data_IF_290135663994
#
_entry.id   IF_290135663994
#
_cell.length_a   1.000
_cell.length_b   1.000
_cell.length_c   1.000
_cell.angle_alpha   90.00
_cell.angle_beta   90.00
_cell.angle_gamma   90.00
#
_symmetry.space_group_name_H-M   'P 1'
#
loop_
_entity.id
_entity.type
_entity.pdbx_description
1 polymer ?
#
# COMPACT_ATOMS: atom_id res chain seq x y z
N UNK A 1 -17.45 -62.13 -35.49
CA UNK A 1 -17.84 -62.69 -34.26
C UNK A 1 -16.97 -61.67 -33.38
N UNK A 2 -17.27 -60.42 -32.75
CA UNK A 2 -18.33 -59.48 -32.75
C UNK A 2 -19.61 -60.04 -32.30
N UNK A 3 -19.73 -59.77 -30.90
CA UNK A 3 -20.97 -59.30 -30.32
C UNK A 3 -20.42 -58.95 -28.92
N UNK A 4 -20.52 -57.26 -28.19
CA UNK A 4 -21.40 -57.08 -27.64
C UNK A 4 -21.74 -57.46 -25.49
N UNK A 5 -21.37 -56.65 -24.61
CA UNK A 5 -22.39 -55.75 -24.09
C UNK A 5 -22.44 -54.62 -23.63
N UNK A 6 -23.80 -53.38 -23.95
CA UNK A 6 -23.86 -52.50 -23.19
C UNK A 6 -23.09 -51.93 -22.01
N UNK A 7 -22.86 -50.24 -22.01
CA UNK A 7 -23.93 -49.68 -20.89
C UNK A 7 -24.62 -48.49 -21.59
N UNK A 8 -26.48 -48.55 -21.25
CA UNK A 8 -26.86 -47.26 -21.71
C UNK A 8 -27.14 -45.87 -20.50
N UNK A 9 -26.82 -44.79 -20.87
CA UNK A 9 -26.57 -43.87 -19.97
C UNK A 9 -28.15 -43.89 -19.20
N UNK A 10 -28.65 -43.01 -18.06
CA UNK A 10 -29.41 -42.30 -17.74
C UNK A 10 -28.95 -41.17 -16.56
N UNK A 11 -29.84 -40.24 -17.42
CA UNK A 11 -30.09 -39.01 -16.58
C UNK A 11 -29.36 -38.36 -15.11
N UNK A 12 -29.13 -37.43 -14.67
CA UNK A 12 -29.19 -36.31 -14.17
C UNK A 12 -29.62 -34.67 -14.37
N UNK A 13 -30.64 -34.49 -14.34
CA UNK A 13 -31.41 -32.86 -14.73
C UNK A 13 -31.16 -32.25 -13.91
N UNK A 14 -30.97 -31.03 -14.26
CA UNK A 14 -31.34 -29.53 -13.83
C UNK A 14 -31.13 -29.56 -12.19
N UNK A 15 -30.47 -28.58 -12.00
CA UNK A 15 -30.07 -27.84 -10.64
C UNK A 15 -29.54 -26.39 -10.99
N UNK A 16 -30.33 -25.85 -11.88
CA UNK A 16 -30.40 -23.90 -11.37
C UNK A 16 -28.66 -23.48 -11.81
N UNK A 17 -28.96 -22.89 -12.89
CA UNK A 17 -27.86 -21.56 -13.62
C UNK A 17 -28.15 -20.68 -12.42
N UNK A 18 -26.46 -20.39 -11.52
CA UNK A 18 -26.23 -19.43 -11.03
C UNK A 18 -25.39 -18.77 -11.75
N UNK A 19 -25.40 -18.05 -12.85
CA UNK A 19 -24.58 -16.82 -14.27
C UNK A 19 -23.73 -16.46 -13.25
N UNK A 20 -22.63 -16.65 -12.92
CA UNK A 20 -21.30 -15.87 -12.15
C UNK A 20 -21.34 -14.64 -13.47
N UNK A 21 -21.53 -13.21 -13.23
CA UNK A 21 -21.13 -12.16 -13.91
C UNK A 21 -19.88 -11.62 -14.09
N UNK A 22 -19.03 -12.17 -15.14
CA UNK A 22 -17.81 -12.00 -15.18
C UNK A 22 -17.98 -10.27 -15.60
N UNK A 23 -16.72 -9.83 -14.70
CA UNK A 23 -17.09 -8.08 -14.63
C UNK A 23 -16.63 -7.82 -16.35
N UNK A 24 -17.82 -6.99 -16.09
CA UNK A 24 -18.05 -6.31 -17.62
C UNK A 24 -17.18 -5.52 -18.05
N UNK A 25 -15.61 -5.64 -19.21
CA UNK A 25 -14.75 -5.09 -19.86
C UNK A 25 -15.67 -3.62 -19.57
N UNK A 26 -15.57 -2.56 -19.39
CA UNK A 26 -16.14 -1.02 -19.75
C UNK A 26 -16.02 -1.19 -21.48
N UNK A 27 -16.71 -0.76 -22.25
CA UNK A 27 -16.34 -0.63 -23.47
C UNK A 27 -15.43 0.75 -23.92
N UNK A 28 -14.01 0.40 -23.73
CA UNK A 28 -13.32 2.11 -24.09
C UNK A 28 -14.11 2.53 -25.19
N UNK A 29 -14.28 3.66 -25.08
CA UNK A 29 -14.27 4.68 -26.22
C UNK A 29 -13.36 4.87 -27.46
N UNK A 30 -13.85 4.42 -28.66
CA UNK A 30 -12.76 4.57 -29.73
C UNK A 30 -11.66 5.47 -29.74
N UNK A 31 -10.56 5.07 -29.81
CA UNK A 31 -9.75 6.40 -29.72
C UNK A 31 -9.26 6.90 -31.11
N UNK A 32 -9.71 8.75 -30.62
CA UNK A 32 -9.54 9.57 -31.95
C UNK A 32 -8.15 9.82 -31.81
N UNK A 33 -7.33 10.64 -33.38
CA UNK A 33 -7.01 11.00 -33.69
C UNK A 33 -6.94 12.83 -33.90
N UNK A 34 -6.65 14.20 -33.87
CA UNK A 34 -6.53 15.06 -34.30
C UNK A 34 -5.36 15.09 -36.04
N UNK A 35 -5.87 15.30 -37.06
CA UNK A 35 -5.23 15.82 -38.15
C UNK A 35 -5.30 16.88 -38.16
N UNK A 36 -3.98 17.79 -38.32
CA UNK A 36 -3.82 19.27 -38.26
C UNK A 36 -2.67 19.93 -39.46
N UNK A 37 -3.43 19.35 -41.15
CA UNK A 37 -2.68 19.82 -42.23
C UNK A 37 -3.40 20.24 -43.34
N UNK A 38 -2.76 21.24 -44.24
CA UNK A 38 -3.52 21.43 -45.37
C UNK A 38 -3.66 20.56 -46.36
N UNK A 39 -2.67 20.05 -46.31
CA UNK A 39 -2.57 19.05 -47.38
C UNK A 39 -3.38 17.52 -47.43
N UNK A 40 -4.44 18.25 -48.35
CA UNK A 40 -5.68 17.36 -48.77
C UNK A 40 -5.24 15.70 -48.58
N UNK A 41 -3.95 15.35 -49.17
CA UNK A 41 -3.33 13.86 -49.46
C UNK A 41 -3.39 13.24 -48.26
N UNK A 42 -2.51 13.96 -47.45
CA UNK A 42 -2.74 13.27 -45.60
C UNK A 42 -4.15 13.50 -45.01
N UNK A 43 -5.66 13.82 -45.37
CA UNK A 43 -6.99 13.53 -45.11
C UNK A 43 -7.28 12.28 -45.70
N UNK A 44 -6.47 11.97 -46.82
CA UNK A 44 -7.41 10.64 -47.41
C UNK A 44 -6.26 9.64 -46.64
N UNK A 45 -4.83 9.80 -46.66
CA UNK A 45 -4.21 8.34 -45.86
C UNK A 45 -3.82 8.41 -44.43
N UNK A 46 -4.02 8.91 -43.96
CA UNK A 46 -3.95 8.96 -42.07
C UNK A 46 -5.05 8.22 -41.57
N UNK A 47 -6.14 8.64 -42.23
CA UNK A 47 -7.54 7.93 -41.27
C UNK A 47 -7.20 6.21 -42.24
N UNK A 48 -6.83 5.88 -43.36
CA UNK A 48 -6.98 4.13 -43.62
C UNK A 48 -5.56 4.10 -42.59
N UNK A 49 -4.30 4.45 -42.87
CA UNK A 49 -3.40 4.13 -41.96
C UNK A 49 -3.94 4.25 -40.56
N UNK A 50 -4.26 5.42 -39.80
CA UNK A 50 -4.65 4.69 -38.17
C UNK A 50 -5.62 4.21 -37.97
N UNK A 51 -6.88 3.65 -39.29
CA UNK A 51 -7.68 2.36 -39.19
C UNK A 51 -6.43 0.68 -38.85
N UNK A 52 -5.97 0.81 -39.18
CA UNK A 52 -4.71 -0.48 -38.66
C UNK A 52 -4.63 -0.40 -37.33
N UNK A 53 -4.76 0.67 -36.11
CA UNK A 53 -4.48 0.98 -34.91
C UNK A 53 -5.98 1.08 -33.77
N UNK A 54 -6.94 0.96 -34.77
CA UNK A 54 -8.35 1.18 -34.62
C UNK A 54 -9.07 2.72 -33.87
N UNK A 55 -7.80 3.33 -34.80
CA UNK A 55 -8.31 4.95 -34.28
C UNK A 55 -8.65 5.68 -35.44
N UNK A 56 -9.97 6.57 -35.33
CA UNK A 56 -10.98 7.30 -35.81
C UNK A 56 -10.09 8.32 -35.74
N UNK A 57 -10.34 9.11 -37.31
CA UNK A 57 -8.96 10.24 -37.46
C UNK A 57 -10.36 11.77 -38.21
N UNK A 58 -10.05 12.56 -37.05
CA UNK A 58 -10.79 14.09 -37.46
C UNK A 58 -9.35 14.66 -38.04
N UNK A 59 -9.65 15.98 -39.16
CA UNK A 59 -8.69 16.44 -39.45
C UNK A 59 -9.37 17.96 -39.69
N UNK A 60 -8.47 18.85 -40.03
CA UNK A 60 -8.56 20.32 -39.21
C UNK A 60 -7.60 21.19 -40.46
N UNK A 61 -7.22 21.98 -41.01
CA UNK A 61 -6.50 22.39 -41.84
C UNK A 61 -5.60 23.75 -40.96
N UNK A 62 -5.97 24.26 -39.78
CA UNK A 62 -5.19 25.49 -39.22
C UNK A 62 -4.87 24.81 -37.78
N UNK A 63 -3.83 25.59 -37.37
CA UNK A 63 -3.80 25.90 -35.68
C UNK A 63 -5.11 25.70 -34.96
N UNK A 64 -5.24 27.10 -35.02
CA UNK A 64 -6.34 27.38 -34.58
C UNK A 64 -8.36 26.64 -34.70
N UNK A 65 -8.36 26.22 -35.54
CA UNK A 65 -9.22 25.17 -35.55
C UNK A 65 -9.06 23.70 -34.82
N UNK A 66 -7.75 24.04 -35.00
CA UNK A 66 -7.44 22.22 -34.00
C UNK A 66 -7.59 22.31 -32.55
N UNK A 67 -7.09 23.82 -32.10
CA UNK A 67 -7.28 24.17 -30.53
C UNK A 67 -8.53 24.36 -30.18
N UNK A 68 -10.07 24.80 -31.14
CA UNK A 68 -10.93 24.49 -30.87
C UNK A 68 -11.38 23.35 -30.90
N UNK A 69 -11.16 22.25 -31.86
CA UNK A 69 -11.75 20.87 -32.35
C UNK A 69 -11.58 20.28 -30.45
N UNK A 70 -9.53 20.49 -30.22
CA UNK A 70 -9.46 19.80 -29.15
C UNK A 70 -10.55 20.06 -27.91
N UNK A 71 -10.89 21.58 -27.62
CA UNK A 71 -11.88 22.13 -26.44
C UNK A 71 -13.11 21.61 -26.68
N UNK A 72 -13.85 21.26 -28.26
CA UNK A 72 -15.20 21.49 -28.01
C UNK A 72 -15.38 20.01 -28.23
N UNK A 73 -15.02 19.82 -28.84
CA UNK A 73 -15.22 17.86 -29.75
C UNK A 73 -13.95 16.57 -28.87
N UNK A 74 -13.19 16.70 -28.04
CA UNK A 74 -12.43 16.27 -27.12
C UNK A 74 -13.24 15.13 -26.67
N UNK A 75 -12.60 14.40 -26.09
CA UNK A 75 -10.99 13.92 -25.85
C UNK A 75 -10.88 13.34 -27.35
N UNK A 76 -9.33 13.78 -27.66
CA UNK A 76 -8.43 13.33 -28.43
C UNK A 76 -7.40 12.49 -27.76
N UNK A 77 -6.91 10.66 -28.30
CA UNK A 77 -5.72 10.85 -27.56
C UNK A 77 -4.61 10.76 -28.47
N UNK A 78 -4.72 11.11 -29.84
CA UNK A 78 -3.52 11.68 -30.80
C UNK A 78 -3.63 13.22 -31.01
N UNK A 79 -2.96 13.58 -30.82
CA UNK A 79 -2.67 14.91 -31.85
C UNK A 79 -1.41 14.66 -32.91
N UNK A 80 -1.65 15.13 -34.29
CA UNK A 80 -0.28 15.08 -34.99
C UNK A 80 -0.73 16.48 -36.30
N UNK A 81 0.31 17.04 -35.77
CA UNK A 81 0.38 18.15 -36.50
C UNK A 81 1.71 19.04 -37.73
N UNK A 82 1.05 19.22 -38.79
CA UNK A 82 2.05 19.92 -39.23
C UNK A 82 2.86 21.33 -38.79
N UNK A 83 4.45 21.11 -39.02
CA UNK A 83 4.98 21.76 -37.82
C UNK A 83 4.65 23.50 -38.40
N UNK A 84 4.45 23.67 -40.02
CA UNK A 84 4.60 24.68 -41.48
C UNK A 84 3.32 25.18 -41.89
N UNK A 85 2.40 24.44 -41.26
CA UNK A 85 0.72 24.87 -41.30
C UNK A 85 0.57 26.37 -41.04
N UNK A 86 -0.46 26.84 -41.99
CA UNK A 86 -0.67 28.09 -41.97
C UNK A 86 -1.41 28.50 -41.05
N UNK A 87 -1.31 29.76 -40.28
CA UNK A 87 -1.55 30.27 -38.75
C UNK A 87 -0.56 29.98 -37.75
N UNK A 88 -0.95 29.27 -36.70
CA UNK A 88 -0.14 28.69 -35.49
C UNK A 88 0.92 27.53 -35.78
N UNK A 89 2.34 27.56 -35.75
CA UNK A 89 3.28 26.63 -35.83
C UNK A 89 3.05 25.61 -35.24
N UNK A 90 3.14 24.42 -35.91
CA UNK A 90 2.68 23.01 -34.94
C UNK A 90 3.68 22.68 -33.21
N UNK A 91 4.18 23.32 -33.65
CA UNK A 91 5.19 24.04 -31.52
C UNK A 91 4.37 24.68 -30.74
N UNK A 92 3.79 25.72 -31.57
CA UNK A 92 3.01 26.07 -30.88
C UNK A 92 1.49 25.53 -30.85
N UNK A 93 0.85 25.21 -31.34
CA UNK A 93 -0.12 24.50 -31.33
C UNK A 93 -0.40 23.04 -30.35
N UNK A 94 0.91 22.30 -30.42
CA UNK A 94 1.36 21.18 -29.19
C UNK A 94 2.01 21.94 -27.86
N UNK A 95 1.95 22.89 -27.70
CA UNK A 95 2.16 23.67 -26.76
C UNK A 95 0.69 24.38 -25.72
N UNK A 96 -0.21 24.62 -26.69
CA UNK A 96 -1.21 24.77 -26.17
C UNK A 96 -2.16 23.17 -25.92
N UNK A 97 -2.34 22.66 -26.93
CA UNK A 97 -2.89 21.46 -26.47
C UNK A 97 -2.12 20.71 -25.39
N UNK A 98 -1.13 20.57 -24.98
CA UNK A 98 -0.52 20.08 -23.29
C UNK A 98 -1.51 21.11 -22.37
N UNK A 99 -1.69 22.27 -22.25
CA UNK A 99 -2.87 22.80 -21.67
C UNK A 99 -4.27 22.27 -21.26
N UNK A 100 -4.60 22.29 -22.90
CA UNK A 100 -6.13 21.93 -22.84
C UNK A 100 -6.27 20.34 -22.65
N UNK A 101 -5.37 19.84 -23.49
CA UNK A 101 -5.43 18.28 -23.21
C UNK A 101 -4.60 17.53 -23.21
N UNK A 102 -4.23 17.49 -21.66
CA UNK A 102 -2.46 16.76 -20.97
C UNK A 102 -1.91 15.90 -21.29
N UNK A 103 -3.16 14.84 -21.59
CA UNK A 103 -2.95 13.13 -21.54
C UNK A 103 -3.08 12.88 -23.34
N UNK A 104 -3.26 14.24 -23.95
CA UNK A 104 -3.15 13.54 -25.44
C UNK A 104 -1.84 13.62 -26.14
N UNK A 105 -1.33 12.13 -26.64
CA UNK A 105 0.23 12.49 -27.42
C UNK A 105 0.44 13.50 -28.67
N UNK A 106 1.35 13.97 -28.04
CA UNK A 106 1.62 15.11 -29.43
C UNK A 106 2.47 14.46 -30.40
N UNK A 107 2.24 14.57 -31.90
CA UNK A 107 2.93 14.18 -32.79
C UNK A 107 3.18 15.35 -33.56
N UNK A 108 4.58 15.50 -33.76
CA UNK A 108 4.80 16.85 -35.10
C UNK A 108 5.52 16.02 -35.71
N UNK A 109 4.73 15.98 -37.33
CA UNK A 109 5.27 16.32 -38.91
C UNK A 109 6.01 17.42 -38.99
N UNK A 110 7.09 17.30 -40.02
CA UNK A 110 7.84 18.38 -40.56
C UNK A 110 8.31 17.86 -42.25
N UNK A 111 8.22 18.48 -43.56
CA UNK A 111 8.93 18.46 -44.44
C UNK A 111 10.36 19.20 -44.59
N UNK A 112 10.57 19.99 -43.29
CA UNK A 112 12.03 20.93 -43.09
C UNK A 112 12.35 20.01 -41.85
N UNK A 113 13.71 19.76 -42.19
CA UNK A 113 14.15 18.86 -40.69
C UNK A 113 15.50 19.78 -40.73
N UNK A 114 15.45 20.96 -40.02
CA UNK A 114 16.77 21.54 -39.62
C UNK A 114 16.74 21.51 -38.22
N UNK A 115 18.10 21.72 -37.72
CA UNK A 115 17.80 20.99 -36.01
C UNK A 115 17.79 22.08 -34.66
N UNK A 116 17.61 23.51 -35.71
CA UNK A 116 17.45 24.59 -34.53
C UNK A 116 15.46 24.17 -34.37
N UNK A 117 14.73 24.19 -35.83
CA UNK A 117 13.66 23.93 -35.28
C UNK A 117 13.13 22.74 -34.59
N UNK A 118 13.57 21.83 -34.65
CA UNK A 118 13.85 20.36 -33.59
C UNK A 118 13.86 20.60 -32.31
N UNK A 119 14.79 21.56 -31.76
CA UNK A 119 14.87 21.85 -30.34
C UNK A 119 14.06 22.82 -30.10
N UNK A 120 13.67 24.01 -30.67
CA UNK A 120 12.49 24.69 -30.54
C UNK A 120 11.32 23.92 -30.14
N UNK A 121 10.94 23.02 -31.27
CA UNK A 121 9.67 22.48 -30.82
C UNK A 121 10.24 21.49 -29.96
N UNK A 122 10.85 20.44 -29.35
CA UNK A 122 11.02 20.03 -28.24
C UNK A 122 10.80 20.73 -26.88
N UNK A 123 10.99 21.64 -26.53
CA UNK A 123 11.28 22.79 -25.24
C UNK A 123 9.69 23.86 -25.60
N UNK A 124 9.33 23.78 -26.78
CA UNK A 124 7.62 24.36 -26.81
C UNK A 124 6.73 23.65 -26.52
N UNK A 125 6.73 22.41 -27.19
CA UNK A 125 5.50 21.40 -27.14
C UNK A 125 5.87 20.09 -26.48
N UNK A 126 6.98 19.58 -26.26
CA UNK A 126 7.13 18.66 -26.34
C UNK A 126 6.52 17.40 -26.84
N UNK A 127 7.01 17.23 -27.92
CA UNK A 127 6.36 16.03 -28.73
C UNK A 127 6.67 15.05 -28.79
N UNK A 128 5.55 13.96 -28.15
CA UNK A 128 6.19 12.84 -28.03
C UNK A 128 7.46 11.92 -28.84
N UNK A 129 7.11 11.94 -30.21
CA UNK A 129 7.59 11.81 -31.51
C UNK A 129 7.64 12.93 -32.76
N UNK A 130 8.70 12.80 -33.30
CA UNK A 130 8.72 13.65 -34.53
C UNK A 130 8.57 12.88 -35.57
N UNK A 131 8.02 13.59 -37.38
CA UNK A 131 7.86 12.38 -38.22
C UNK A 131 8.71 13.09 -39.59
N UNK A 132 9.55 12.70 -40.09
CA UNK A 132 9.70 12.91 -41.57
C UNK A 132 8.65 13.01 -42.77
N UNK A 133 8.37 14.21 -43.24
CA UNK A 133 7.47 14.36 -44.50
C UNK A 133 8.73 13.64 -45.41
N UNK A 134 8.03 12.95 -46.42
CA UNK A 134 6.76 12.51 -46.67
C UNK A 134 6.87 11.09 -45.68
N UNK A 135 5.13 11.24 -45.21
CA UNK A 135 5.44 9.77 -44.09
C UNK A 135 4.95 8.35 -44.67
N UNK A 136 6.40 7.72 -44.54
CA UNK A 136 6.18 6.00 -44.37
C UNK A 136 4.89 5.86 -43.88
N UNK A 137 3.80 4.93 -44.49
CA UNK A 137 2.82 4.12 -43.85
C UNK A 137 3.17 3.74 -42.69
N UNK A 138 4.51 2.71 -42.20
CA UNK A 138 4.90 1.67 -41.71
C UNK A 138 5.12 2.77 -40.40
N UNK A 139 5.90 3.42 -40.61
CA UNK A 139 6.26 4.47 -39.75
C UNK A 139 4.96 4.92 -38.66
N UNK A 140 4.47 5.55 -40.08
CA UNK A 140 3.53 6.17 -39.43
C UNK A 140 2.33 5.68 -37.97
N UNK A 141 2.04 4.30 -38.99
CA UNK A 141 1.41 2.99 -37.96
C UNK A 141 1.54 2.96 -36.64
N UNK A 142 3.25 2.49 -36.89
CA UNK A 142 3.81 2.49 -35.44
C UNK A 142 3.97 3.59 -34.41
N UNK A 143 3.94 4.87 -35.10
CA UNK A 143 4.13 5.93 -34.14
C UNK A 143 2.44 6.48 -33.39
N UNK A 144 1.87 6.10 -34.10
CA UNK A 144 0.45 5.98 -33.59
C UNK A 144 0.22 4.68 -32.56
N UNK A 145 0.67 3.70 -32.86
CA UNK A 145 0.05 2.51 -32.12
C UNK A 145 1.07 3.07 -30.65
N UNK A 146 2.18 3.61 -30.72
CA UNK A 146 3.14 3.95 -29.75
C UNK A 146 2.47 4.75 -29.02
N UNK A 147 1.55 6.01 -29.57
CA UNK A 147 1.02 7.17 -29.09
C UNK A 147 0.04 6.91 -28.67
N UNK A 148 -0.65 6.27 -28.72
CA UNK A 148 -1.96 5.57 -28.27
C UNK A 148 -1.41 4.79 -26.64
N UNK A 149 -0.09 3.80 -26.83
CA UNK A 149 -0.06 3.45 -25.56
C UNK A 149 0.61 4.45 -24.22
N UNK A 150 1.36 5.55 -24.61
CA UNK A 150 1.53 6.49 -24.06
C UNK A 150 0.21 7.47 -23.78
N UNK A 151 -0.86 7.82 -24.46
CA UNK A 151 -2.13 7.97 -23.90
C UNK A 151 -2.82 7.30 -23.01
N UNK A 152 -3.27 6.15 -23.44
CA UNK A 152 -3.73 4.95 -22.15
C UNK A 152 -2.69 5.26 -20.71
N UNK A 153 -1.32 5.16 -21.02
CA UNK A 153 -0.70 5.00 -19.32
C UNK A 153 -0.73 6.49 -19.00
N UNK A 154 -0.75 7.71 -19.51
CA UNK A 154 -0.75 8.97 -19.01
C UNK A 154 -2.52 9.35 -18.51
N UNK A 155 -3.50 8.92 -19.12
CA UNK A 155 -4.75 8.82 -18.76
C UNK A 155 -4.86 7.92 -17.17
N UNK A 156 -4.04 6.30 -17.62
CA UNK A 156 -4.34 5.59 -16.16
C UNK A 156 -3.44 6.14 -15.32
N UNK A 157 -2.33 6.97 -15.36
CA UNK A 157 -1.46 7.46 -13.87
C UNK A 157 -2.26 8.85 -13.37
N UNK A 158 -3.26 9.62 -14.37
CA UNK A 158 -3.98 10.24 -14.12
C UNK A 158 -4.92 9.88 -13.20
N UNK A 159 -6.08 9.00 -13.71
CA UNK A 159 -7.09 8.21 -12.97
C UNK A 159 -6.31 7.49 -11.45
N UNK A 160 -5.43 7.53 -11.38
CA UNK A 160 -4.87 6.64 -10.10
C UNK A 160 -4.70 7.95 -9.06
N UNK A 161 -3.50 9.23 -9.50
CA UNK A 161 -3.14 10.24 -8.46
C UNK A 161 -4.54 10.39 -8.09
N UNK A 162 -5.65 10.22 -8.95
CA UNK A 162 -7.18 11.31 -8.30
C UNK A 162 -7.93 10.41 -7.52
N UNK A 163 -7.30 9.05 -7.59
CA UNK A 163 -7.77 7.94 -6.79
C UNK A 163 -7.30 7.88 -5.28
N UNK A 164 -5.91 8.20 -5.45
CA UNK A 164 -4.98 8.36 -4.27
C UNK A 164 -5.09 10.00 -3.54
N UNK A 165 -5.89 10.82 -4.23
CA UNK A 165 -5.72 12.20 -3.38
C UNK A 165 -7.45 12.16 -2.88
N UNK A 166 -8.30 10.98 -3.74
CA UNK A 166 -9.75 10.79 -2.93
C UNK A 166 -9.54 10.02 -1.64
N UNK A 167 -8.75 8.99 -1.55
CA UNK A 167 -8.32 8.11 -0.22
C UNK A 167 -7.28 8.70 0.48
N UNK A 168 -6.88 9.97 0.55
CA UNK A 168 -5.69 10.69 1.10
C UNK A 168 -6.66 11.77 2.13
N UNK A 169 -7.77 11.95 0.84
CA UNK A 169 -8.99 13.17 1.59
C UNK A 169 -9.80 12.45 2.89
N UNK A 170 -10.17 10.91 2.54
CA UNK A 170 -10.90 10.35 3.39
C UNK A 170 -10.42 9.52 4.17
N UNK A 171 -8.56 9.41 4.50
CA UNK A 171 -7.77 8.80 5.18
C UNK A 171 -7.64 9.45 6.37
N UNK A 172 -7.83 11.46 5.79
CA UNK A 172 -7.60 12.78 6.71
C UNK A 172 -9.06 12.77 7.40
N UNK A 173 -10.33 12.68 7.08
CA UNK A 173 -11.58 12.79 7.88
C UNK A 173 -11.51 11.90 8.74
N UNK A 174 -11.34 10.44 8.18
CA UNK A 174 -11.54 9.67 9.79
C UNK A 174 -10.23 9.45 10.57
N UNK A 175 -9.11 9.92 10.23
CA UNK A 175 -7.91 10.20 11.41
C UNK A 175 -8.19 10.91 12.48
N UNK A 176 -9.54 12.54 11.69
CA UNK A 176 -10.14 13.36 12.50
C UNK A 176 -10.66 13.05 13.30
N UNK A 177 -11.98 11.80 12.97
CA UNK A 177 -12.74 11.48 13.60
C UNK A 177 -12.69 10.61 14.82
N UNK A 178 -11.07 9.63 14.24
CA UNK A 178 -10.81 8.80 15.29
C UNK A 178 -10.06 9.41 16.47
N UNK A 179 -10.06 10.90 16.25
CA UNK A 179 -9.38 11.17 17.37
C UNK A 179 -10.53 12.42 18.17
N UNK A 180 -11.35 12.65 17.58
CA UNK A 180 -12.65 12.90 18.19
C UNK A 180 -12.98 11.62 19.27
N UNK A 181 -13.36 10.53 18.72
CA UNK A 181 -14.04 9.61 19.19
C UNK A 181 -13.31 9.25 20.16
N UNK A 182 -11.56 9.19 20.46
CA UNK A 182 -10.78 9.16 21.87
C UNK A 182 -11.01 10.29 22.98
N UNK A 183 -11.13 11.34 22.00
CA UNK A 183 -11.34 12.48 23.42
C UNK A 183 -12.32 12.07 24.14
N UNK A 184 -14.08 11.73 23.51
CA UNK A 184 -15.00 11.08 23.91
C UNK A 184 -14.75 10.23 24.62
N UNK A 185 -14.26 8.73 24.35
CA UNK A 185 -14.11 7.74 25.40
C UNK A 185 -12.95 8.16 26.64
N UNK A 186 -11.99 9.25 26.60
CA UNK A 186 -11.58 9.56 27.41
C UNK A 186 -12.12 10.32 28.91
N UNK A 187 -13.44 11.81 28.16
CA UNK A 187 -14.38 11.98 29.00
C UNK A 187 -15.25 11.38 29.66
N UNK A 188 -15.65 10.20 28.89
CA UNK A 188 -16.32 8.66 29.28
C UNK A 188 -16.11 8.03 30.34
N UNK A 189 -14.42 7.68 30.32
CA UNK A 189 -13.73 7.09 31.28
C UNK A 189 -13.29 7.79 32.65
N UNK A 190 -12.99 9.40 32.05
CA UNK A 190 -13.21 10.31 33.55
C UNK A 190 -14.90 9.89 34.14
N UNK A 191 -15.94 10.61 33.25
CA UNK A 191 -17.00 9.87 34.44
C UNK A 191 -17.18 8.89 34.93
N UNK A 192 -16.90 7.68 34.08
CA UNK A 192 -17.38 6.57 34.71
C UNK A 192 -16.09 6.29 35.88
N UNK A 193 -14.91 6.93 36.06
CA UNK A 193 -13.94 6.75 37.30
C UNK A 193 -14.51 7.84 38.35
N UNK A 194 -15.20 8.38 38.14
CA UNK A 194 -15.91 9.62 39.39
C UNK A 194 -17.28 8.66 40.08
N UNK A 195 -18.20 8.04 39.16
CA UNK A 195 -19.13 7.37 39.46
C UNK A 195 -18.78 5.88 40.34
N UNK A 196 -17.49 5.81 39.44
CA UNK A 196 -16.98 4.29 40.76
C UNK A 196 -16.40 4.39 41.68
N UNK A 197 -15.96 5.54 41.90
CA UNK A 197 -15.29 6.40 43.36
C UNK A 197 -16.57 6.60 43.67
N UNK A 198 -17.46 7.58 43.38
CA UNK A 198 -18.17 8.01 44.29
C UNK A 198 -19.54 6.42 45.15
N UNK A 199 -19.63 5.85 44.20
CA UNK A 199 -20.02 3.98 44.63
C UNK A 199 -19.43 3.54 45.83
N UNK A 200 -17.97 3.43 45.04
CA UNK A 200 -16.72 3.08 46.42
C UNK A 200 -16.79 3.38 47.48
N UNK A 201 -16.72 4.63 47.65
CA UNK A 201 -16.99 5.29 49.05
C UNK A 201 -18.45 5.18 49.87
N UNK A 202 -19.45 4.77 48.81
CA UNK A 202 -20.79 4.33 49.54
C UNK A 202 -20.48 2.77 50.12
N UNK A 203 -19.82 2.46 49.42
CA UNK A 203 -19.23 0.72 50.18
C UNK A 203 -18.68 0.60 51.12
N UNK A 204 -17.48 1.42 50.98
CA UNK A 204 -16.91 1.62 52.25
C UNK A 204 -17.71 1.87 53.31
N UNK A 205 -18.22 3.69 53.41
CA UNK A 205 -19.39 3.63 54.10
C UNK A 205 -19.82 2.98 54.62
N UNK A 206 -20.94 1.85 54.25
CA UNK A 206 -21.54 0.65 54.62
C UNK A 206 -20.72 -0.39 55.11
N UNK A 207 -19.75 -0.75 54.48
CA UNK A 207 -18.73 -2.10 54.96
C UNK A 207 -18.00 -1.43 56.08
N UNK A 208 -17.36 -0.33 56.85
CA UNK A 208 -17.43 0.34 57.94
C UNK A 208 -17.97 -0.41 59.12
N UNK A 209 -19.01 -1.34 58.88
CA UNK A 209 -20.15 -2.03 60.04
C UNK A 209 -19.64 -3.60 59.75
N UNK A 210 -19.13 -3.91 58.97
CA UNK A 210 -18.49 -5.70 59.08
C UNK A 210 -17.18 -5.97 58.44
N UNK A 211 -16.61 -6.79 58.66
CA UNK A 211 -15.33 -7.05 57.74
C UNK A 211 -15.17 -8.00 56.80
N UNK A 212 -14.40 -7.80 55.57
CA UNK A 212 -14.35 -8.63 54.54
C UNK A 212 -12.52 -8.81 54.57
N UNK A 213 -12.23 -9.76 55.16
CA UNK A 213 -10.75 -10.70 55.79
C UNK A 213 -10.63 -11.84 55.46
N UNK A 214 -11.34 -12.46 54.32
CA UNK A 214 -11.47 -13.94 54.11
C UNK A 214 -11.55 -13.95 52.62
N UNK A 215 -11.77 -13.33 51.44
CA UNK A 215 -12.44 -14.10 50.17
C UNK A 215 -11.49 -13.42 48.68
N UNK A 216 -10.34 -12.52 49.39
CA UNK A 216 -9.12 -12.06 48.25
C UNK A 216 -7.76 -12.60 48.86
N UNK A 217 -7.61 -14.05 48.54
CA UNK A 217 -6.78 -14.88 48.27
C UNK A 217 -6.25 -14.88 46.90
N UNK A 218 -5.32 -13.58 45.97
CA UNK A 218 -4.66 -14.29 44.83
C UNK A 218 -5.20 -13.63 43.42
N UNK A 219 -4.28 -12.42 43.63
CA UNK A 219 -4.39 -11.38 42.45
C UNK A 219 -5.18 -10.41 42.26
N UNK A 220 -5.10 -9.36 42.52
CA UNK A 220 -5.14 -7.90 41.83
C UNK A 220 -5.42 -7.91 40.21
N UNK A 221 -5.95 -7.89 39.45
CA UNK A 221 -5.83 -7.56 38.03
C UNK A 221 -5.64 -6.08 38.08
N UNK A 222 -4.95 -5.13 37.89
CA UNK A 222 -4.59 -3.49 37.42
C UNK A 222 -5.92 -3.34 36.85
N UNK A 223 -6.70 -2.33 36.65
CA UNK A 223 -7.73 -2.17 36.15
C UNK A 223 -7.17 -0.88 34.99
N UNK A 224 -7.58 -1.79 33.62
CA UNK A 224 -7.70 -1.40 32.57
C UNK A 224 -6.72 -2.41 32.07
N UNK A 225 -6.36 -3.88 32.16
CA UNK A 225 -5.49 -4.47 32.02
C UNK A 225 -7.10 -5.39 30.92
N UNK A 226 -6.39 -6.47 30.13
CA UNK A 226 -6.75 -7.05 29.05
C UNK A 226 -6.20 -8.86 29.09
N UNK A 227 -7.15 -9.80 28.86
CA UNK A 227 -7.21 -11.42 29.02
C UNK A 227 -7.06 -11.65 27.60
N UNK A 228 -6.01 -12.16 27.19
CA UNK A 228 -6.36 -13.01 25.70
C UNK A 228 -5.65 -14.46 26.62
N UNK A 229 -6.42 -15.77 25.97
CA UNK A 229 -5.98 -17.31 27.04
C UNK A 229 -5.28 -16.46 28.21
N UNK A 230 -4.01 -17.47 27.95
CA UNK A 230 -3.12 -17.51 29.24
C UNK A 230 -2.27 -16.30 29.59
N UNK A 231 -2.57 -14.71 28.18
CA UNK A 231 -1.96 -13.96 28.28
C UNK A 231 -3.23 -12.63 28.87
N UNK A 232 -2.34 -11.78 29.98
CA UNK A 232 -2.87 -10.27 30.31
C UNK A 232 -1.88 -9.25 29.81
N UNK A 233 -2.63 -8.43 29.53
CA UNK A 233 -2.10 -6.98 28.63
C UNK A 233 -2.44 -5.92 29.72
N UNK A 234 -1.23 -5.75 29.87
CA UNK A 234 -1.60 -4.21 31.02
C UNK A 234 -1.60 -2.54 30.19
N UNK A 235 -2.02 -1.66 31.17
CA UNK A 235 -1.91 -0.58 30.48
C UNK A 235 -0.22 0.15 30.21
N UNK A 236 0.35 -0.34 30.76
CA UNK A 236 1.92 -0.04 30.86
C UNK A 236 2.66 -0.26 29.59
N UNK A 237 1.94 -0.96 28.99
CA UNK A 237 2.49 -1.69 27.79
C UNK A 237 3.66 -2.77 28.23
N UNK A 238 3.43 -3.75 28.95
CA UNK A 238 3.33 -5.18 29.05
C UNK A 238 2.61 -5.99 29.15
N UNK A 239 3.04 -7.43 28.76
CA UNK A 239 1.81 -8.37 28.74
C UNK A 239 2.74 -9.94 29.94
N UNK A 240 1.95 -10.27 30.63
CA UNK A 240 1.86 -11.35 31.34
C UNK A 240 1.76 -12.71 30.96
N UNK A 241 2.71 -13.60 30.48
CA UNK A 241 2.05 -14.81 30.07
C UNK A 241 2.02 -15.36 31.53
N UNK A 242 1.11 -16.27 32.20
CA UNK A 242 0.20 -16.80 33.28
C UNK A 242 0.71 -17.92 33.35
N UNK A 243 1.24 -18.86 31.88
CA UNK A 243 1.60 -20.06 31.65
C UNK A 243 2.96 -19.95 31.60
N UNK A 244 3.97 -19.45 32.14
CA UNK A 244 5.37 -19.35 32.08
C UNK A 244 5.99 -18.07 33.27
N UNK A 245 4.39 -17.66 33.38
CA UNK A 245 5.07 -16.77 34.67
C UNK A 245 5.78 -15.55 34.17
N UNK A 246 6.29 -15.67 33.35
CA UNK A 246 7.10 -14.11 32.53
C UNK A 246 6.08 -13.16 32.05
N UNK A 247 7.23 -12.02 32.04
CA UNK A 247 5.74 -10.44 31.74
C UNK A 247 7.31 -10.14 30.50
N UNK A 248 6.41 -9.87 29.37
CA UNK A 248 6.78 -9.29 28.37
C UNK A 248 6.42 -7.98 27.84
N UNK A 249 7.71 -6.93 27.38
CA UNK A 249 6.98 -6.09 26.55
C UNK A 249 6.13 -6.28 25.42
N UNK A 250 4.82 -5.58 25.37
CA UNK A 250 3.99 -5.80 24.12
C UNK A 250 4.15 -5.60 22.86
N UNK A 251 5.47 -4.38 23.10
CA UNK A 251 6.01 -3.69 21.85
C UNK A 251 7.71 -3.81 21.49
N UNK A 252 7.92 -3.89 20.87
CA UNK A 252 9.41 -4.00 20.30
C UNK A 252 9.94 -3.13 19.61
N UNK A 253 11.39 -3.18 19.54
CA UNK A 253 12.36 -2.09 19.31
C UNK A 253 11.68 -1.41 17.67
N UNK A 254 11.23 -1.80 17.04
CA UNK A 254 10.71 -1.24 15.82
C UNK A 254 9.35 -0.54 16.28
N UNK A 255 8.94 -0.98 16.86
CA UNK A 255 7.31 0.12 17.49
C UNK A 255 7.91 1.03 18.58
N UNK A 256 8.98 1.37 18.97
CA UNK A 256 9.26 2.30 20.02
C UNK A 256 10.38 3.73 18.68
N UNK A 257 11.80 2.86 18.12
CA UNK A 257 12.85 3.54 17.68
C UNK A 257 11.69 3.75 16.21
N UNK A 258 11.16 3.27 15.51
CA UNK A 258 10.50 3.46 14.21
C UNK A 258 12.01 3.09 13.14
N UNK A 259 12.78 1.89 13.33
CA UNK A 259 13.37 1.44 12.48
C UNK A 259 13.95 0.19 13.06
N UNK A 260 14.90 -0.53 12.10
CA UNK A 260 15.66 -1.74 12.88
C UNK A 260 17.14 -1.91 13.63
N UNK A 261 17.33 -2.55 14.47
CA UNK A 261 18.40 -2.67 14.97
C UNK A 261 19.19 -2.80 13.77
N UNK A 262 20.46 -2.56 13.83
CA UNK A 262 21.29 -2.56 13.49
C UNK A 262 22.43 -4.05 13.58
N UNK A 263 22.27 -4.33 14.53
CA UNK A 263 23.15 -5.51 15.38
C UNK A 263 22.72 -6.39 16.35
N UNK A 264 23.06 -7.23 16.77
CA UNK A 264 22.78 -7.57 17.96
C UNK A 264 23.68 -7.09 19.30
N UNK A 265 24.56 -6.45 19.27
CA UNK A 265 25.41 -5.62 19.42
C UNK A 265 24.41 -4.48 20.17
N UNK A 266 23.50 -3.86 19.40
CA UNK A 266 22.64 -2.49 19.24
C UNK A 266 21.44 -3.52 20.09
N UNK A 267 21.22 -4.05 20.07
CA UNK A 267 19.87 -5.26 20.65
C UNK A 267 20.48 -5.44 22.46
N UNK A 268 21.08 -5.22 22.69
CA UNK A 268 21.67 -5.17 23.98
C UNK A 268 22.05 -4.01 24.73
N UNK A 269 22.51 -2.92 23.67
CA UNK A 269 22.57 -1.48 23.92
C UNK A 269 20.63 -1.24 24.76
N UNK A 270 19.84 -1.58 23.54
CA UNK A 270 18.88 -1.14 24.17
C UNK A 270 18.09 -2.03 25.37
N UNK A 271 18.56 -2.89 25.81
CA UNK A 271 17.84 -3.82 27.09
C UNK A 271 18.78 -2.81 27.93
N UNK A 272 19.94 -1.81 27.95
CA UNK A 272 20.40 -0.56 28.72
C UNK A 272 19.36 0.16 29.08
N UNK A 273 19.18 0.77 27.69
CA UNK A 273 18.05 2.06 27.65
C UNK A 273 16.59 1.56 28.18
N UNK A 274 16.31 0.42 27.86
CA UNK A 274 14.77 0.26 28.63
C UNK A 274 15.18 -0.04 30.12
N UNK A 275 15.65 -0.78 30.72
CA UNK A 275 16.20 -0.85 31.80
C UNK A 275 16.59 0.76 32.78
N UNK A 276 17.42 1.51 32.30
CA UNK A 276 17.40 2.78 32.77
C UNK A 276 16.15 3.45 32.51
N UNK A 277 15.05 3.57 31.67
CA UNK A 277 13.80 4.31 31.61
C UNK A 277 12.98 3.24 32.79
N UNK A 278 13.09 2.70 33.17
CA UNK A 278 12.20 1.86 33.89
C UNK A 278 10.90 1.25 32.65
N UNK A 279 11.01 0.54 32.18
CA UNK A 279 9.59 0.41 31.30
C UNK A 279 9.03 -0.50 31.41
N UNK A 280 7.74 -0.37 31.35
CA UNK A 280 6.35 -0.54 32.12
C UNK A 280 6.20 -1.10 33.59
N UNK A 281 7.83 0.32 34.58
CA UNK A 281 8.31 0.31 35.85
C UNK A 281 8.87 -1.12 36.12
N UNK A 282 9.51 -1.58 35.15
CA UNK A 282 10.67 -2.76 35.71
C UNK A 282 12.02 -2.34 34.97
N UNK A 283 13.17 -2.80 35.52
CA UNK A 283 14.55 -2.61 35.40
C UNK A 283 15.31 -3.52 35.03
N UNK A 284 14.44 -4.75 34.72
CA UNK A 284 15.55 -6.10 34.85
C UNK A 284 15.00 -7.18 33.32
N UNK A 285 14.72 -5.89 32.40
CA UNK A 285 14.68 -6.66 30.98
C UNK A 285 15.87 -7.05 30.72
N UNK A 286 15.46 -8.61 30.17
CA UNK A 286 16.40 -9.05 29.03
C UNK A 286 16.35 -9.60 27.81
N UNK A 287 16.76 -10.26 26.73
CA UNK A 287 16.94 -10.25 25.70
C UNK A 287 16.12 -12.35 26.01
N UNK A 288 15.12 -12.34 25.11
CA UNK A 288 14.48 -13.74 25.08
C UNK A 288 15.40 -14.63 24.82
N UNK A 289 15.10 -16.06 25.24
CA UNK A 289 16.16 -17.46 24.75
C UNK A 289 15.36 -17.59 23.36
N UNK A 290 15.67 -18.28 22.20
CA UNK A 290 14.85 -19.09 21.04
C UNK A 290 13.85 -19.94 21.73
N UNK A 291 14.09 -20.75 22.70
CA UNK A 291 13.19 -21.58 23.28
C UNK A 291 12.22 -20.85 24.14
N UNK A 292 12.23 -19.77 24.34
CA UNK A 292 11.02 -18.78 25.09
C UNK A 292 10.21 -18.32 23.53
N UNK A 293 11.21 -17.89 22.56
CA UNK A 293 10.53 -17.28 21.44
C UNK A 293 9.33 -18.74 20.71
N UNK A 294 10.21 -19.79 20.42
CA UNK A 294 9.43 -20.39 20.19
C UNK A 294 8.06 -20.94 20.64
N UNK A 295 8.09 -20.83 22.26
CA UNK A 295 6.88 -21.42 23.08
C UNK A 295 6.00 -19.79 22.77
N UNK A 296 6.18 -19.04 22.62
CA UNK A 296 5.09 -17.96 22.26
C UNK A 296 4.86 -17.83 20.56
N UNK A 297 5.19 -18.43 19.44
CA UNK A 297 4.87 -18.81 18.30
C UNK A 297 3.10 -19.42 18.35
N UNK A 298 2.57 -18.87 17.53
CA UNK A 298 1.43 -19.45 16.99
C UNK A 298 1.12 -19.18 16.04
N UNK A 299 0.67 -20.16 14.52
CA UNK A 299 0.99 -19.91 13.26
C UNK A 299 -0.54 -19.41 12.90
N UNK A 300 -1.63 -19.66 13.76
CA UNK A 300 -2.42 -19.25 13.19
C UNK A 300 -3.14 -18.01 13.67
N UNK A 301 -2.22 -17.23 14.44
CA UNK A 301 -2.61 -16.06 14.26
C UNK A 301 -2.20 -14.74 13.49
N UNK A 302 -3.66 -13.95 13.43
CA UNK A 302 -3.30 -13.14 11.98
C UNK A 302 -2.99 -11.86 12.52
N UNK A 303 -1.60 -11.66 13.08
CA UNK A 303 -0.95 -10.59 13.26
C UNK A 303 -0.03 -9.76 12.31
N UNK A 304 0.31 -8.54 12.13
CA UNK A 304 0.96 -7.93 11.30
C UNK A 304 2.55 -7.39 11.47
N UNK A 305 3.27 -7.93 10.75
CA UNK A 305 4.43 -6.95 11.23
C UNK A 305 5.12 -5.98 10.00
N UNK A 306 5.84 -4.88 10.07
CA UNK A 306 6.06 -4.25 9.13
C UNK A 306 6.73 -4.05 8.52
N UNK A 307 7.14 -4.35 6.98
CA UNK A 307 8.45 -4.15 6.36
C UNK A 307 8.46 -3.54 4.74
N UNK A 308 9.05 -2.09 4.76
CA UNK A 308 9.19 -2.03 3.10
C UNK A 308 7.68 -1.63 2.85
N UNK A 309 7.06 -0.71 3.51
CA UNK A 309 5.50 -0.78 3.06
C UNK A 309 4.81 -1.90 2.96
N UNK A 310 4.78 -2.97 3.22
CA UNK A 310 4.31 -4.10 3.05
C UNK A 310 4.17 -4.52 4.28
N UNK A 311 2.34 -5.21 4.55
CA UNK A 311 2.26 -5.62 5.87
C UNK A 311 2.90 -7.63 5.43
N UNK A 312 3.28 -8.00 6.61
CA UNK A 312 3.34 -9.54 6.86
C UNK A 312 2.77 -10.23 7.90
N UNK A 313 1.76 -11.81 7.30
CA UNK A 313 1.26 -12.67 8.50
C UNK A 313 2.43 -12.87 9.17
N UNK A 314 2.20 -12.98 10.58
CA UNK A 314 2.82 -13.07 11.43
C UNK A 314 2.37 -13.99 12.81
N UNK A 315 2.84 -14.94 13.42
CA UNK A 315 2.15 -15.88 13.92
C UNK A 315 2.61 -15.43 15.42
N UNK A 316 2.60 -13.72 16.08
CA UNK A 316 2.56 -13.21 17.09
C UNK A 316 1.14 -13.90 18.42
N UNK A 317 2.21 -13.99 19.70
CA UNK A 317 0.93 -13.71 20.32
C UNK A 317 -0.23 -12.80 20.28
N UNK A 318 -1.57 -13.19 20.62
CA UNK A 318 -2.54 -11.71 20.64
C UNK A 318 -2.04 -10.84 21.03
N UNK A 319 -1.52 -10.83 22.53
CA UNK A 319 -0.84 -9.53 23.64
C UNK A 319 0.25 -8.98 22.58
N UNK A 320 1.15 -9.19 21.35
CA UNK A 320 1.92 -8.36 20.87
C UNK A 320 0.97 -7.36 20.41
N UNK A 321 1.78 -5.91 19.73
CA UNK A 321 1.11 -5.32 19.10
C UNK A 321 1.79 -5.24 17.49
N UNK A 322 1.02 -4.90 16.70
CA UNK A 322 1.04 -5.19 15.30
C UNK A 322 2.10 -4.11 15.23
N UNK A 323 2.81 -4.16 13.70
CA UNK A 323 3.52 -2.80 13.04
C UNK A 323 5.34 -3.16 13.55
N UNK A 324 5.64 -4.26 14.29
CA UNK A 324 6.99 -4.39 14.41
C UNK A 324 7.73 -5.78 13.45
N UNK A 325 8.72 -5.64 13.93
CA UNK A 325 9.32 -6.13 12.93
C UNK A 325 9.12 -8.31 12.96
N UNK A 326 9.96 -8.97 11.87
CA UNK A 326 9.24 -10.53 12.36
C UNK A 326 10.57 -11.27 12.37
N UNK A 327 12.02 -11.19 12.16
CA UNK A 327 12.74 -11.59 13.07
C UNK A 327 13.40 -10.93 14.30
N UNK A 328 13.44 -11.65 15.32
CA UNK A 328 13.81 -10.95 16.57
C UNK A 328 15.05 -11.82 16.79
N UNK A 329 15.93 -10.65 17.70
CA UNK A 329 17.38 -11.10 18.45
C UNK A 329 16.99 -12.34 19.66
N UNK A 330 17.79 -12.76 20.12
CA UNK A 330 17.76 -13.94 21.23
C UNK A 330 19.33 -13.47 21.94
N UNK A 331 19.11 -14.02 23.03
CA UNK A 331 20.28 -14.37 24.13
C UNK A 331 20.62 -15.63 23.93
N UNK A 332 20.48 -16.79 22.94
CA UNK A 332 20.83 -17.72 22.62
C UNK A 332 21.86 -17.36 21.63
N UNK A 333 23.06 -18.04 22.09
CA UNK A 333 24.76 -17.97 21.20
C UNK A 333 25.38 -19.19 20.82
N UNK A 334 25.57 -19.74 19.98
CA UNK A 334 26.78 -20.83 19.82
C UNK A 334 28.24 -20.74 20.06
N UNK A 335 28.83 -19.32 19.69
CA UNK A 335 30.18 -18.92 19.53
C UNK A 335 30.17 -17.35 19.99
N UNK A 336 31.51 -16.94 20.15
CA UNK A 336 31.65 -15.98 20.64
C UNK A 336 31.17 -14.77 19.33
N UNK A 337 31.34 -15.27 17.89
CA UNK A 337 30.52 -14.37 16.83
C UNK A 337 29.13 -14.63 16.65
N UNK A 338 28.50 -15.59 17.13
CA UNK A 338 27.22 -15.62 16.81
C UNK A 338 26.14 -15.43 17.38
N UNK A 339 25.23 -15.27 16.99
CA UNK A 339 24.09 -15.26 17.77
C UNK A 339 22.43 -15.51 17.05
N UNK A 340 21.82 -16.06 18.01
CA UNK A 340 20.50 -16.39 17.81
C UNK A 340 19.08 -15.62 16.89
N UNK A 341 18.61 -15.70 16.18
CA UNK A 341 17.04 -15.37 16.18
C UNK A 341 16.24 -15.83 15.61
N UNK A 342 15.15 -15.50 16.35
CA UNK A 342 14.02 -16.28 15.42
C UNK A 342 12.66 -15.58 14.80
N UNK A 343 12.31 -16.05 13.70
CA UNK A 343 11.66 -15.83 12.92
C UNK A 343 9.72 -15.81 12.66
N UNK A 344 9.01 -14.81 13.28
CA UNK A 344 8.06 -15.30 13.89
C UNK A 344 7.03 -15.15 11.61
N UNK A 345 7.46 -15.39 10.89
CA UNK A 345 6.98 -15.88 9.37
C UNK A 345 7.50 -17.32 9.48
N UNK A 346 6.79 -18.43 9.37
CA UNK A 346 7.39 -19.34 9.10
C UNK A 346 7.46 -20.44 10.44
N UNK A 347 8.05 -19.51 11.66
CA UNK A 347 7.78 -20.21 13.12
C UNK A 347 9.89 -20.92 13.40
N UNK A 348 10.56 -20.55 12.68
CA UNK A 348 11.87 -21.30 12.34
C UNK A 348 13.21 -20.11 13.22
N UNK A 349 14.27 -20.31 13.57
CA UNK A 349 15.19 -19.90 14.12
C UNK A 349 16.45 -19.82 13.48
N UNK A 350 17.49 -18.99 13.33
CA UNK A 350 18.57 -19.34 12.53
C UNK A 350 19.98 -18.47 13.50
N UNK A 351 21.25 -19.09 13.38
CA UNK A 351 22.30 -18.25 13.89
C UNK A 351 22.84 -17.60 13.35
N UNK A 352 23.43 -16.78 13.39
CA UNK A 352 24.30 -15.54 12.18
C UNK A 352 24.80 -14.70 13.36
N UNK A 353 26.32 -14.36 12.16
CA UNK A 353 27.07 -12.97 12.94
C UNK A 353 26.44 -12.35 13.91
N UNK A 354 26.71 -11.48 15.25
CA UNK A 354 26.33 -10.78 15.67
C UNK A 354 26.08 -9.06 14.83
N UNK A 355 26.95 -8.49 14.20
CA UNK A 355 26.54 -7.81 13.13
C UNK A 355 25.82 -7.88 11.70
N UNK A 356 24.89 -8.94 11.86
CA UNK A 356 24.10 -9.52 11.23
C UNK A 356 23.17 -7.98 11.12
N UNK A 357 22.95 -7.36 9.69
CA UNK A 357 21.74 -6.48 9.54
C UNK A 357 20.67 -6.87 8.25
N UNK A 358 19.35 -6.60 8.99
CA UNK A 358 18.25 -7.07 8.27
C UNK A 358 16.98 -6.09 8.56
N UNK A 359 16.33 -5.47 7.31
CA UNK A 359 15.45 -4.62 7.50
C UNK A 359 14.08 -5.56 8.21
N UNK A 360 13.87 -6.89 8.45
CA UNK A 360 12.93 -7.42 9.22
C UNK A 360 13.58 -7.39 10.54
N UNK A 361 14.57 -7.47 10.85
CA UNK A 361 14.87 -7.76 12.32
C UNK A 361 14.28 -6.80 12.94
N UNK A 362 14.46 -7.31 14.31
CA UNK A 362 13.87 -6.44 15.55
C UNK A 362 14.06 -7.00 17.07
N UNK A 363 13.54 -6.48 18.33
CA UNK A 363 14.37 -6.98 19.69
C UNK A 363 12.71 -6.81 20.23
N UNK A 364 12.47 -7.58 21.30
CA UNK A 364 11.36 -7.54 22.23
C UNK A 364 12.13 -8.49 23.44
N UNK A 365 11.56 -7.88 24.77
CA UNK A 365 12.44 -8.02 25.92
C UNK A 365 11.58 -8.90 26.50
N UNK A 366 12.04 -9.50 27.60
CA UNK A 366 11.46 -10.47 28.33
C UNK A 366 11.84 -10.23 29.96
N UNK A 367 11.31 -10.59 30.81
CA UNK A 367 11.72 -10.41 32.28
C UNK A 367 10.84 -11.69 32.87
N UNK A 368 11.97 -11.78 33.71
CA UNK A 368 11.32 -13.38 35.08
C UNK A 368 10.32 -12.84 35.47
N UNK A 369 8.99 -13.67 35.49
CA UNK A 369 7.76 -13.04 37.19
C UNK A 369 7.92 -12.62 38.17
#
# INVERSE_FOLDING_TARGET
>A
MAEEIDYVGEEAKDGEDEKGEKPSKKKNATPRLLLVDPDKKLHDLVPKVAAGAGIVVDHVDTGEEALEVLQSKGPFSVILTEQTATGLRGAEVLSKAKKLSPHTARILCSSKVDVKSIEESINLGEPFRFLKKPLDNKLLLKCVQESLREYNKNVSIAGQLKLLDKLTGEFKSLKSEGKEQKSQIASLKKSLRAVVIGVGMIVVTIAGGYGVNAYLEGREIEEGSVKYGTWVLYPNRTAKDTSTGKTWMSVDFRNIEKRAPKSWNEANEWIIKMNEKKFGGFSDWRLPTLEEYKATYDPNHIKTAFENRENYKVGYPLAFEDGGGYGYWSSTTTSENNAGYFFFIGGYDKMVARDFTSPAMSVRLVRDG
#
